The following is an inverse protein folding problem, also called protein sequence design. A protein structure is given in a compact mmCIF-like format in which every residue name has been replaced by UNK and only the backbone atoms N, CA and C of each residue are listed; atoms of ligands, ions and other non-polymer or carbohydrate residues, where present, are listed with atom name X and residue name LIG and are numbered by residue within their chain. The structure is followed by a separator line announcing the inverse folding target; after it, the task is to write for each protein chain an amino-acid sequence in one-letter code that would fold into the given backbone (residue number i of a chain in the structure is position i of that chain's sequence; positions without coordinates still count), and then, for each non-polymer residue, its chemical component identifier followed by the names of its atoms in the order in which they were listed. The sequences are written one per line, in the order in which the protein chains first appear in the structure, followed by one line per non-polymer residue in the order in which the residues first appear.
data_IF_314550449330
#
_entry.id   IF_314550449330
#
_cell.length_a   1.000
_cell.length_b   1.000
_cell.length_c   1.000
_cell.angle_alpha   90.00
_cell.angle_beta   90.00
_cell.angle_gamma   90.00
#
_symmetry.space_group_name_H-M   'P 1'
#
loop_
_entity.id
_entity.type
_entity.pdbx_description
1 polymer ?
#
# COMPACT_ATOMS: atom_id res chain seq x y z
N UNK A 1 -16.64 14.40 -12.50
CA UNK A 1 -16.54 13.75 -11.71
C UNK A 1 -14.61 13.37 -11.15
N UNK A 2 -14.75 13.62 -9.74
CA UNK A 2 -13.17 13.93 -9.37
C UNK A 2 -12.88 12.19 -8.49
N UNK A 3 -11.53 12.01 -9.78
CA UNK A 3 -11.22 10.38 -9.42
C UNK A 3 -10.46 11.03 -8.18
N UNK A 4 -10.69 9.97 -6.93
CA UNK A 4 -9.54 9.85 -6.03
C UNK A 4 -8.19 9.60 -6.17
N UNK A 5 -7.99 8.97 -6.68
CA UNK A 5 -6.33 8.53 -7.41
C UNK A 5 -5.75 9.35 -7.77
N UNK A 6 -6.72 10.49 -8.36
CA UNK A 6 -5.74 11.78 -8.77
C UNK A 6 -5.50 13.03 -7.87
N UNK A 7 -6.42 12.84 -7.20
CA UNK A 7 -6.47 13.64 -5.35
C UNK A 7 -6.02 13.10 -4.41
N UNK A 8 -4.62 12.52 -4.57
CA UNK A 8 -4.49 11.89 -3.15
C UNK A 8 -3.83 12.72 -2.33
N UNK A 9 -4.15 11.97 -0.82
CA UNK A 9 -3.92 12.35 0.14
C UNK A 9 -2.19 12.80 0.66
N UNK A 10 -2.03 13.84 0.42
CA UNK A 10 -0.33 14.24 0.56
C UNK A 10 0.36 14.23 2.18
N UNK A 11 -0.47 13.88 3.28
CA UNK A 11 -0.41 14.03 4.59
C UNK A 11 -0.06 11.83 4.80
N UNK A 12 -0.43 11.54 3.63
CA UNK A 12 -0.06 9.85 3.64
C UNK A 12 0.84 9.21 2.70
N UNK A 13 1.66 10.36 1.97
CA UNK A 13 2.47 10.20 0.73
C UNK A 13 3.96 9.70 1.67
N UNK A 14 3.92 8.18 0.63
CA UNK A 14 5.74 7.70 1.39
C UNK A 14 6.54 7.90 0.29
N UNK A 15 6.16 7.56 -0.98
CA UNK A 15 7.04 8.07 -2.00
C UNK A 15 5.97 8.50 -2.96
N UNK A 16 6.62 9.59 -4.27
CA UNK A 16 6.79 10.14 -5.03
C UNK A 16 7.45 10.27 -5.80
N UNK A 17 7.10 8.94 -7.07
CA UNK A 17 8.23 8.85 -8.24
C UNK A 17 7.81 9.76 -9.19
N UNK A 18 8.26 8.86 -10.55
CA UNK A 18 7.98 10.02 -11.77
C UNK A 18 6.77 9.36 -12.31
N UNK A 19 6.19 7.93 -12.21
CA UNK A 19 5.22 7.62 -12.61
C UNK A 19 4.13 7.08 -11.71
N UNK A 20 4.56 6.65 -10.70
CA UNK A 20 3.74 5.87 -9.30
C UNK A 20 3.94 6.58 -7.92
N UNK A 21 2.94 6.87 -7.27
CA UNK A 21 2.63 7.54 -6.14
C UNK A 21 2.08 6.74 -4.92
N UNK A 22 3.43 6.29 -3.86
CA UNK A 22 3.31 4.96 -3.07
C UNK A 22 2.19 6.15 -1.82
N UNK A 23 1.00 5.81 -1.41
CA UNK A 23 0.27 5.93 0.16
C UNK A 23 0.61 4.88 0.96
N UNK A 24 0.60 5.18 2.03
CA UNK A 24 -0.15 4.47 3.26
C UNK A 24 -1.91 4.65 3.39
N UNK A 25 -2.32 3.43 3.63
CA UNK A 25 -3.77 3.14 3.41
C UNK A 25 -3.91 2.57 4.99
N UNK A 26 -5.59 1.95 5.20
CA UNK A 26 -5.51 1.81 6.21
C UNK A 26 -4.95 0.97 6.58
N UNK A 27 -4.67 0.75 8.15
CA UNK A 27 -3.33 -0.46 8.62
C UNK A 27 -4.29 -1.59 9.44
N UNK A 28 -5.15 -2.19 8.80
CA UNK A 28 -6.25 -3.04 8.64
C UNK A 28 -4.75 -4.28 8.44
N UNK A 29 -4.22 -4.25 8.39
CA UNK A 29 -2.75 -5.01 7.88
C UNK A 29 -1.34 -4.04 7.88
N UNK A 30 -0.73 -4.51 8.57
CA UNK A 30 0.56 -3.91 9.01
C UNK A 30 1.39 -3.48 7.76
N UNK A 31 1.27 -1.63 7.89
CA UNK A 31 2.69 -1.85 5.91
C UNK A 31 1.29 -1.60 5.04
N UNK A 32 -0.26 -2.07 5.18
CA UNK A 32 -0.90 -1.90 4.23
C UNK A 32 -0.68 -0.54 3.30
N UNK A 33 -0.60 -0.41 2.18
CA UNK A 33 -0.75 1.04 1.06
C UNK A 33 -1.49 0.56 0.11
N UNK A 34 -1.02 1.59 -0.91
CA UNK A 34 -1.71 1.48 -2.07
C UNK A 34 -0.69 2.68 -2.92
N UNK A 35 -0.66 1.87 -4.12
CA UNK A 35 0.60 2.51 -5.24
C UNK A 35 -0.48 2.75 -6.09
N UNK A 36 -0.63 4.03 -6.84
CA UNK A 36 -1.83 4.37 -7.40
C UNK A 36 -0.46 5.25 -8.70
N UNK A 37 -0.97 4.68 -9.78
CA UNK A 37 -0.65 5.42 -11.39
C UNK A 37 -0.81 6.72 -10.92
N UNK A 38 0.43 8.01 -11.17
CA UNK A 38 0.23 9.20 -11.75
C UNK A 38 -0.74 9.79 -12.97
N UNK A 39 -0.32 9.15 -13.69
CA UNK A 39 -1.77 9.61 -14.94
C UNK A 39 -3.19 8.34 -14.83
N UNK A 40 -3.72 9.54 -15.25
CA UNK A 40 -4.96 8.61 -15.13
C UNK A 40 -5.26 7.77 -16.73
N UNK A 41 -5.36 6.29 -16.38
CA UNK A 41 -5.91 5.32 -17.38
C UNK A 41 -6.90 4.75 -16.44
N UNK A 42 -7.83 3.31 -17.25
CA UNK A 42 -8.63 2.82 -16.67
C UNK A 42 -8.59 1.02 -17.15
N UNK A 43 -7.01 1.01 -17.63
CA UNK A 43 -6.30 -0.81 -17.70
C UNK A 43 -5.24 -0.55 -17.46
N UNK A 44 -4.88 -1.85 -16.65
CA UNK A 44 -3.78 -2.29 -15.93
C UNK A 44 -3.16 -2.40 -17.23
N UNK A 45 -3.49 -2.79 -18.43
CA UNK A 45 -2.53 -3.75 -19.66
C UNK A 45 -2.34 -1.68 -20.36
N UNK A 46 -2.99 -0.74 -20.04
CA UNK A 46 -2.08 0.49 -20.78
C UNK A 46 -1.40 0.78 -20.15
N UNK A 47 -0.59 0.26 -19.18
CA UNK A 47 0.46 0.88 -18.84
C UNK A 47 1.60 0.58 -19.78
N UNK A 48 2.72 1.57 -19.69
CA UNK A 48 4.61 1.67 -20.90
C UNK A 48 5.41 1.04 -20.30
N UNK A 49 6.24 0.67 -20.72
CA UNK A 49 7.35 0.01 -20.39
C UNK A 49 8.17 0.94 -19.04
N UNK A 50 8.36 2.04 -18.75
CA UNK A 50 8.96 3.16 -18.61
C UNK A 50 7.90 2.78 -16.63
N UNK A 51 6.82 2.69 -16.67
CA UNK A 51 5.95 2.55 -15.82
C UNK A 51 6.03 1.26 -15.11
N UNK A 52 6.06 0.29 -15.94
CA UNK A 52 6.30 -1.18 -15.55
C UNK A 52 7.57 -1.02 -14.85
N UNK A 53 8.64 -0.69 -15.25
CA UNK A 53 10.18 -0.75 -14.46
C UNK A 53 10.17 0.40 -12.88
N UNK A 54 9.65 0.88 -13.18
CA UNK A 54 9.54 2.09 -11.87
C UNK A 54 8.67 1.33 -11.06
N UNK A 55 7.33 0.61 -11.42
CA UNK A 55 6.54 -0.48 -10.25
C UNK A 55 7.29 -1.66 -9.80
N UNK A 56 8.41 -2.12 -10.50
CA UNK A 56 9.15 -3.24 -10.47
C UNK A 56 10.02 -2.67 -9.11
N UNK A 57 10.84 -1.62 -9.32
CA UNK A 57 11.96 -1.12 -8.29
C UNK A 57 10.89 -0.65 -7.02
N UNK A 58 10.11 0.30 -7.21
CA UNK A 58 9.20 0.12 -5.91
C UNK A 58 8.49 -1.56 -5.65
N UNK A 59 8.11 -1.78 -6.35
CA UNK A 59 7.73 -3.60 -5.83
C UNK A 59 9.08 -4.17 -4.89
N UNK A 60 9.87 -4.35 -5.35
CA UNK A 60 11.67 -4.69 -4.28
C UNK A 60 11.83 -3.62 -3.38
N UNK A 61 11.87 -2.61 -3.11
CA UNK A 61 12.19 -1.91 -2.48
C UNK A 61 11.30 -1.99 -1.20
N UNK A 62 9.86 -1.63 -1.30
CA UNK A 62 8.79 -2.04 -0.21
C UNK A 62 8.62 -3.56 0.32
N UNK A 63 8.87 -4.18 -0.28
CA UNK A 63 8.82 -5.95 0.37
C UNK A 63 10.34 -6.01 1.12
N UNK A 64 11.12 -5.15 0.57
CA UNK A 64 12.87 -5.02 1.59
C UNK A 64 12.53 -4.21 2.64
N UNK A 65 12.22 -3.23 2.64
CA UNK A 65 11.54 -2.20 3.85
C UNK A 65 10.71 -2.69 4.64
N UNK A 66 9.44 -3.29 4.35
CA UNK A 66 8.80 -4.00 5.51
C UNK A 66 8.96 -5.15 5.91
N UNK A 67 9.92 -5.92 5.06
CA UNK A 67 11.07 -7.18 5.80
C UNK A 67 12.22 -6.95 7.00
N UNK A 68 12.76 -5.99 6.34
CA UNK A 68 13.76 -5.18 6.99
C UNK A 68 13.02 -4.69 8.45
N UNK A 69 11.99 -4.06 8.37
CA UNK A 69 11.44 -3.36 9.73
C UNK A 69 10.68 -4.16 10.70
N UNK A 70 10.02 -4.66 9.78
CA UNK A 70 8.22 -5.84 10.71
C UNK A 70 8.84 -6.99 10.47
N UNK A 71 9.86 -7.46 9.46
CA UNK A 71 9.83 -8.87 9.37
C UNK A 71 8.65 -9.43 8.35
N UNK A 72 8.38 -8.51 7.47
CA UNK A 72 7.04 -9.20 7.01
C UNK A 72 7.43 -9.95 5.77
N UNK A 73 6.60 -11.56 5.91
CA UNK A 73 6.98 -12.58 5.06
C UNK A 73 6.33 -12.82 3.52
N UNK A 74 5.45 -11.89 3.19
CA UNK A 74 4.88 -11.53 2.13
C UNK A 74 3.71 -10.91 1.48
N UNK A 75 3.86 -9.92 0.54
CA UNK A 75 3.10 -8.71 0.38
C UNK A 75 1.87 -9.84 -0.74
N UNK A 76 0.74 -9.35 -0.67
CA UNK A 76 -0.16 -9.54 -2.07
C UNK A 76 -0.14 -8.05 -2.46
N UNK A 77 -0.30 -8.06 -3.90
CA UNK A 77 -0.88 -7.26 -4.84
C UNK A 77 -1.74 -7.51 -5.89
N UNK A 78 -2.67 -6.33 -5.95
CA UNK A 78 -4.01 -6.54 -6.46
C UNK A 78 -4.13 -5.47 -6.82
N UNK A 79 -4.70 -5.38 -8.32
CA UNK A 79 -5.81 -4.35 -9.25
C UNK A 79 -6.90 -4.56 -9.06
N UNK A 80 -7.55 -3.94 -8.26
CA UNK A 80 -9.22 -3.83 -8.42
C UNK A 80 -9.53 -3.11 -8.13
N UNK A 81 -10.03 -2.76 -9.44
CA UNK A 81 -10.95 -1.36 -9.39
C UNK A 81 -12.32 -1.60 -9.71
N UNK A 82 -12.73 -2.36 -8.55
CA UNK A 82 -14.49 -2.74 -8.28
C UNK A 82 -14.84 -1.57 -7.78
N UNK A 83 -14.52 -0.65 -7.22
CA UNK A 83 -15.30 0.26 -6.34
C UNK A 83 -16.00 1.57 -7.77
N UNK A 84 -15.29 1.92 -8.79
CA UNK A 84 -15.29 2.46 -10.05
C UNK A 84 -16.69 2.06 -10.72
N UNK A 85 -16.85 0.94 -10.39
CA UNK A 85 -18.11 0.12 -11.44
C UNK A 85 -19.38 0.39 -10.37
N UNK A 86 -19.10 0.15 -9.33
CA UNK A 86 -19.93 -0.02 -8.38
C UNK A 86 -20.35 0.95 -7.45
N UNK A 87 -19.59 1.48 -6.44
CA UNK A 87 -20.10 2.78 -5.56
C UNK A 87 -19.53 3.86 -5.83
N UNK A 88 -18.93 4.04 -6.66
CA UNK A 88 -17.70 5.31 -6.90
C UNK A 88 -18.75 6.28 -7.65
N UNK A 89 -19.34 5.44 -8.67
CA UNK A 89 -19.80 5.90 -10.35
C UNK A 89 -18.51 6.70 -11.08
N UNK A 90 -17.43 6.77 -11.00
CA UNK A 90 -16.28 7.63 -11.25
C UNK A 90 -15.53 6.33 -12.49
N UNK A 91 -14.44 7.62 -13.35
CA UNK A 91 -13.99 6.51 -13.92
C UNK A 91 -12.59 5.92 -13.50
N UNK A 92 -12.52 4.30 -14.11
CA UNK A 92 -11.61 3.67 -13.38
C UNK A 92 -10.13 4.55 -13.83
N UNK A 93 -9.64 4.25 -12.39
CA UNK A 93 -7.78 4.51 -12.31
C UNK A 93 -7.09 3.18 -11.78
N UNK A 94 -5.58 2.95 -12.82
CA UNK A 94 -5.26 2.22 -11.86
C UNK A 94 -4.42 2.42 -11.42
N UNK A 95 -4.74 1.63 -10.13
CA UNK A 95 -4.00 1.38 -8.49
C UNK A 95 -3.76 -0.16 -8.16
N UNK A 96 -3.04 -0.06 -7.79
CA UNK A 96 -2.55 -1.84 -6.97
C UNK A 96 -2.73 -1.27 -4.99
N UNK A 97 -3.48 -2.68 -4.47
CA UNK A 97 -3.59 -2.51 -3.49
C UNK A 97 -2.57 -3.15 -3.13
N UNK A 98 -1.61 -3.23 -1.71
CA UNK A 98 -0.77 -3.78 -1.47
C UNK A 98 -0.93 -4.62 0.28
N UNK A 99 -0.96 -5.42 0.10
CA UNK A 99 -1.26 -6.11 2.21
C UNK A 99 -0.07 -6.78 2.18
N UNK A 100 0.61 -6.43 3.19
CA UNK A 100 1.54 -7.24 3.92
C UNK A 100 1.26 -8.34 4.93
N UNK A 101 1.72 -9.77 4.53
CA UNK A 101 1.01 -10.68 5.80
C UNK A 101 2.49 -11.28 6.36
N UNK A 102 2.33 -11.89 7.83
CA UNK A 102 3.13 -11.44 8.35
C UNK A 102 2.96 -13.02 9.05
N UNK A 103 3.61 -14.06 9.31
CA UNK A 103 3.77 -15.21 9.80
C UNK A 103 3.98 -15.25 11.77
N UNK A 104 4.74 -14.30 11.79
CA UNK A 104 5.02 -13.84 13.01
C UNK A 104 3.87 -12.78 13.44
N UNK A 105 3.90 -12.51 14.95
CA UNK A 105 3.52 -11.39 15.80
C UNK A 105 4.34 -9.97 15.50
N UNK A 106 4.34 -9.08 15.62
CA UNK A 106 5.05 -7.73 15.25
C UNK A 106 4.91 -7.14 16.51
N UNK A 107 6.12 -6.43 17.46
CA UNK A 107 5.48 -5.75 17.75
C UNK A 107 5.96 -4.04 17.31
N UNK A 108 5.33 -3.29 17.80
CA UNK A 108 5.43 -1.34 16.95
C UNK A 108 4.83 -0.69 17.87
N UNK A 109 5.76 0.17 18.34
CA UNK A 109 5.70 1.10 19.69
C UNK A 109 4.74 0.52 20.89
N UNK A 110 5.20 -0.73 21.64
CA UNK A 110 4.55 -1.57 22.34
C UNK A 110 3.23 -1.91 21.74
N UNK A 111 2.70 -2.00 20.89
CA UNK A 111 1.63 -2.94 20.80
C UNK A 111 2.05 -3.43 19.64
N UNK A 112 0.88 -5.00 19.94
CA UNK A 112 1.16 -6.63 19.19
C UNK A 112 0.05 -6.38 18.16
N UNK A 113 0.59 -6.44 16.94
CA UNK A 113 0.59 -7.14 15.75
C UNK A 113 0.12 -8.32 15.23
N UNK A 114 -1.03 -9.08 14.75
CA UNK A 114 -1.01 -10.74 14.49
C UNK A 114 -2.01 -10.81 13.37
N UNK A 115 -1.45 -11.15 12.30
CA UNK A 115 -2.45 -11.40 10.91
C UNK A 115 -2.74 -13.07 10.96
N UNK A 116 -4.31 -12.73 11.89
CA UNK A 116 -4.67 -13.92 12.26
C UNK A 116 -5.16 -14.86 10.75
N UNK A 117 -4.94 -14.30 9.93
CA UNK A 117 -5.56 -14.97 8.40
C UNK A 117 -4.36 -15.89 7.85
N UNK A 118 -3.07 -15.20 8.56
CA UNK A 118 -2.41 -15.83 7.65
C UNK A 118 -2.25 -17.19 7.17
N UNK A 119 -1.61 -16.79 5.81
CA UNK A 119 -1.57 -18.53 4.92
C UNK A 119 -3.17 -18.70 4.22
N UNK A 120 -4.15 -17.54 4.95
CA UNK A 120 -5.48 -17.72 3.60
C UNK A 120 -5.22 -16.48 3.18
N UNK A 121 -6.70 -16.35 2.34
CA UNK A 121 -7.04 -14.95 1.92
C UNK A 121 -7.59 -13.82 3.24
N UNK A 122 -6.83 -12.94 3.01
CA UNK A 122 -7.38 -11.73 3.63
C UNK A 122 -8.81 -11.41 4.22
N UNK A 123 -8.88 -10.97 5.53
CA UNK A 123 -10.48 -10.44 5.91
C UNK A 123 -10.17 -8.76 5.72
N UNK A 124 -11.85 -9.13 4.60
CA UNK A 124 -11.81 -7.45 4.41
C UNK A 124 -12.15 -6.77 5.51
N UNK A 125 -12.76 -7.05 6.74
CA UNK A 125 -13.09 -6.71 7.64
C UNK A 125 -12.13 -6.56 8.81
N UNK A 126 -10.95 -6.85 8.64
CA UNK A 126 -9.79 -7.20 9.79
C UNK A 126 -9.81 -5.73 10.72
N UNK A 127 -9.51 -5.89 12.19
CA UNK A 127 -10.10 -4.95 13.02
C UNK A 127 -8.58 -4.46 12.68
N UNK A 128 -8.00 -2.39 12.82
CA UNK A 128 -7.26 -1.91 12.80
C UNK A 128 -6.79 -2.58 14.69
N UNK A 129 -5.34 -2.65 14.74
CA UNK A 129 -5.05 -3.41 15.66
C UNK A 129 -3.90 -2.17 16.45
N UNK A 130 -3.88 -1.05 15.67
CA UNK A 130 -2.91 0.25 15.95
C UNK A 130 -3.90 1.36 16.54
N UNK A 131 -3.57 1.94 17.51
CA UNK A 131 -4.01 3.66 18.10
C UNK A 131 -3.34 4.67 16.98
N UNK A 132 -3.53 5.25 16.62
CA UNK A 132 -3.16 7.10 15.95
C UNK A 132 -1.70 7.35 15.94
N UNK A 133 -1.82 7.43 17.13
CA UNK A 133 0.16 7.37 17.24
C UNK A 133 1.11 6.15 17.12
N UNK A 134 1.13 5.17 17.11
CA UNK A 134 1.84 4.09 16.46
C UNK A 134 1.50 3.79 14.94
N UNK A 135 0.08 4.65 14.12
CA UNK A 135 0.01 4.60 12.66
C UNK A 135 0.90 6.22 12.36
N UNK A 136 1.41 6.80 12.68
CA UNK A 136 2.16 7.73 12.37
C UNK A 136 3.26 7.30 12.60
N UNK A 137 3.57 6.17 13.49
CA UNK A 137 5.28 6.02 13.73
C UNK A 137 5.57 4.83 12.55
N UNK A 138 4.68 4.00 12.45
CA UNK A 138 4.68 3.42 11.19
C UNK A 138 4.64 3.89 9.80
N UNK A 139 4.28 4.85 9.75
CA UNK A 139 4.36 6.12 8.54
C UNK A 139 5.41 6.26 8.36
N UNK A 140 5.95 6.96 9.09
CA UNK A 140 7.48 7.85 9.57
C UNK A 140 8.52 7.04 9.44
N UNK A 141 8.74 5.41 9.74
CA UNK A 141 9.20 4.48 9.25
C UNK A 141 9.77 3.75 8.00
N UNK A 142 8.37 3.81 7.51
CA UNK A 142 8.87 3.29 6.19
C UNK A 142 9.12 4.32 5.20
N UNK A 143 8.68 5.74 5.41
CA UNK A 143 9.18 6.87 4.32
C UNK A 143 10.55 7.35 4.41
N UNK A 144 10.93 7.07 5.51
CA UNK A 144 12.62 7.16 5.93
C UNK A 144 12.84 6.07 5.48
N UNK A 145 13.16 5.09 5.55
CA UNK A 145 13.18 3.92 4.66
C UNK A 145 13.63 4.27 2.93
N UNK A 146 12.54 4.95 2.29
CA UNK A 146 12.74 5.23 0.98
C UNK A 146 13.07 6.52 0.93
N UNK A 147 13.96 7.39 1.80
CA UNK A 147 14.59 8.30 1.66
C UNK A 147 15.87 8.66 2.01
N UNK A 148 16.23 6.82 2.34
CA UNK A 148 17.38 7.06 2.76
C UNK A 148 18.68 6.31 1.51
N UNK A 149 18.04 6.53 0.30
CA UNK A 149 19.08 5.51 -0.88
C UNK A 149 18.58 6.27 -1.77
#
# INVERSE_FOLDING_TARGET
MKCKHCQLDETKIIYKGSYWTLILSKQDYLGRAILSLNRHIGNFSDINDNELMEFKIILHRYESILNKLYGCTMLNWCCNMNNAYGKDNCSPHVHLHIRPRYKEKVIVNNMEYTDKEFGAHYDRFAPIQFDEETIQIIFQMIKEQFNEI
#
